data_IF_351728203041
#
_entry.id   IF_351728203041
#
_cell.length_a   1.000
_cell.length_b   1.000
_cell.length_c   1.000
_cell.angle_alpha   90.00
_cell.angle_beta   90.00
_cell.angle_gamma   90.00
#
_symmetry.space_group_name_H-M   'P 1'
#
loop_
_entity.id
_entity.type
_entity.pdbx_description
1 polymer ?
#
# COMPACT_ATOMS: atom_id res chain seq x y z
N UNK A 1 -66.39 -47.84 -40.40
CA UNK A 1 -66.14 -47.05 -41.28
C UNK A 1 -67.45 -46.04 -40.76
N UNK A 2 -66.76 -44.93 -39.82
CA UNK A 2 -67.56 -43.49 -39.86
C UNK A 2 -66.14 -42.71 -39.04
N UNK A 3 -66.14 -41.98 -40.31
CA UNK A 3 -65.49 -40.56 -40.58
C UNK A 3 -65.88 -39.27 -39.38
N UNK A 4 -65.22 -39.18 -38.65
CA UNK A 4 -65.82 -38.19 -38.00
C UNK A 4 -64.95 -37.26 -38.19
N UNK A 5 -65.34 -36.14 -38.86
CA UNK A 5 -65.07 -34.82 -39.87
C UNK A 5 -65.53 -33.83 -37.93
N UNK A 6 -63.91 -33.53 -37.31
CA UNK A 6 -64.37 -32.51 -36.88
C UNK A 6 -63.92 -31.25 -37.37
N UNK A 7 -65.17 -30.80 -36.98
CA UNK A 7 -65.32 -29.13 -37.72
C UNK A 7 -64.55 -28.77 -36.44
N UNK A 8 -63.77 -27.49 -37.00
CA UNK A 8 -62.86 -26.52 -36.14
C UNK A 8 -64.21 -25.44 -36.02
N UNK A 9 -64.48 -24.63 -35.27
CA UNK A 9 -65.58 -23.59 -35.16
C UNK A 9 -64.35 -22.53 -34.58
N UNK A 10 -64.13 -21.53 -35.41
CA UNK A 10 -63.42 -20.35 -35.60
C UNK A 10 -64.15 -19.78 -34.71
N UNK A 11 -63.27 -19.68 -32.97
CA UNK A 11 -63.57 -18.35 -32.69
C UNK A 11 -62.91 -17.12 -32.72
N UNK A 12 -64.30 -15.98 -33.02
CA UNK A 12 -63.89 -14.83 -33.15
C UNK A 12 -63.00 -13.79 -32.36
N UNK A 13 -63.24 -14.44 -31.14
CA UNK A 13 -62.50 -13.87 -30.20
C UNK A 13 -60.66 -13.34 -30.11
N UNK A 14 -60.09 -12.84 -30.91
CA UNK A 14 -58.77 -12.62 -31.18
C UNK A 14 -58.38 -11.92 -29.82
N UNK A 15 -57.57 -12.73 -28.87
CA UNK A 15 -56.66 -12.70 -28.31
C UNK A 15 -55.36 -13.44 -28.46
N UNK A 16 -55.14 -13.21 -29.42
CA UNK A 16 -53.64 -12.95 -30.08
C UNK A 16 -52.66 -12.60 -28.92
N UNK A 17 -52.67 -12.98 -27.78
CA UNK A 17 -51.57 -12.51 -27.55
C UNK A 17 -49.92 -12.42 -28.07
N UNK A 18 -50.09 -11.58 -28.51
CA UNK A 18 -48.37 -11.52 -28.97
C UNK A 18 -47.72 -11.61 -28.20
N UNK A 19 -47.29 -11.88 -27.41
CA UNK A 19 -45.75 -11.99 -26.98
C UNK A 19 -44.91 -11.44 -28.45
N UNK A 20 -44.74 -10.19 -27.94
CA UNK A 20 -43.65 -9.44 -28.79
C UNK A 20 -42.99 -9.28 -27.55
N UNK A 21 -42.36 -9.73 -27.26
CA UNK A 21 -41.47 -9.54 -26.00
C UNK A 21 -39.70 -10.26 -26.43
N UNK A 22 -39.44 -9.39 -27.59
CA UNK A 22 -37.92 -9.52 -28.01
C UNK A 22 -37.12 -8.94 -26.77
N UNK A 23 -37.32 -9.70 -25.39
CA UNK A 23 -36.17 -9.53 -24.78
C UNK A 23 -34.94 -9.56 -25.23
N UNK A 24 -34.60 -8.51 -26.09
CA UNK A 24 -33.45 -8.27 -26.15
C UNK A 24 -32.47 -8.52 -25.14
N UNK A 25 -31.95 -9.54 -25.06
CA UNK A 25 -31.06 -9.91 -23.86
C UNK A 25 -29.61 -9.92 -24.25
N UNK A 26 -29.70 -9.40 -25.00
CA UNK A 26 -28.61 -7.87 -25.27
C UNK A 26 -28.15 -7.00 -23.99
N UNK A 27 -27.27 -7.18 -23.34
CA UNK A 27 -26.79 -6.74 -21.73
C UNK A 27 -27.23 -5.15 -22.07
N UNK A 28 -28.05 -4.28 -22.32
CA UNK A 28 -28.19 -3.01 -23.01
C UNK A 28 -28.94 -2.27 -21.82
N UNK A 29 -29.53 -3.45 -21.15
CA UNK A 29 -30.93 -2.32 -20.20
C UNK A 29 -30.73 -2.13 -19.19
N UNK A 30 -29.08 -2.11 -18.83
CA UNK A 30 -28.81 -1.50 -17.32
C UNK A 30 -28.17 0.37 -17.36
N UNK A 31 -27.64 -0.12 -18.71
CA UNK A 31 -26.75 1.46 -19.30
C UNK A 31 -26.80 1.74 -20.84
N UNK A 32 -27.73 2.55 -20.95
CA UNK A 32 -27.96 2.99 -22.52
C UNK A 32 -26.66 3.40 -23.17
N UNK A 33 -25.96 3.06 -24.35
CA UNK A 33 -24.83 3.46 -24.61
C UNK A 33 -24.56 4.78 -24.03
N UNK A 34 -25.69 5.67 -24.70
CA UNK A 34 -24.83 7.33 -24.23
C UNK A 34 -24.86 7.45 -22.87
N UNK A 35 -25.23 6.39 -21.94
CA UNK A 35 -25.21 6.99 -20.67
C UNK A 35 -23.83 6.62 -19.88
N UNK A 36 -22.54 5.86 -20.87
CA UNK A 36 -22.07 5.54 -20.30
C UNK A 36 -21.18 7.17 -20.54
N UNK A 37 -21.19 7.73 -21.52
CA UNK A 37 -20.23 8.62 -21.97
C UNK A 37 -21.06 10.23 -21.81
N UNK A 38 -22.29 10.21 -21.59
CA UNK A 38 -22.99 11.31 -21.63
C UNK A 38 -23.93 11.05 -19.84
N UNK A 39 -23.87 10.18 -19.13
CA UNK A 39 -24.59 9.94 -18.06
C UNK A 39 -23.99 9.85 -17.11
N UNK A 40 -22.68 9.49 -17.15
CA UNK A 40 -22.19 9.95 -15.93
C UNK A 40 -21.92 11.27 -15.60
N UNK A 41 -22.41 11.55 -14.61
CA UNK A 41 -22.45 12.56 -14.13
C UNK A 41 -20.61 13.20 -13.96
N UNK A 42 -20.09 14.54 -14.65
CA UNK A 42 -19.08 14.55 -14.37
C UNK A 42 -18.16 15.05 -13.13
N UNK A 43 -19.32 15.00 -11.92
CA UNK A 43 -18.56 14.72 -10.41
C UNK A 43 -18.05 13.40 -10.37
N UNK A 44 -18.61 12.58 -10.58
CA UNK A 44 -18.05 11.31 -11.16
C UNK A 44 -16.63 11.07 -11.58
N UNK A 45 -16.60 11.49 -12.98
CA UNK A 45 -14.91 11.49 -13.65
C UNK A 45 -14.04 12.48 -12.80
N UNK A 46 -14.56 13.63 -11.91
CA UNK A 46 -13.80 14.26 -11.39
C UNK A 46 -13.28 13.73 -10.09
N UNK A 47 -14.27 12.60 -9.36
CA UNK A 47 -13.85 12.18 -8.05
C UNK A 47 -12.48 10.96 -8.84
N UNK A 48 -12.54 10.56 -9.72
CA UNK A 48 -11.83 9.39 -10.16
C UNK A 48 -10.47 10.08 -10.64
N UNK A 49 -10.45 11.41 -10.86
CA UNK A 49 -9.19 12.16 -11.39
C UNK A 49 -8.97 12.54 -9.93
N UNK A 50 -9.38 12.98 -9.47
CA UNK A 50 -8.69 13.21 -7.99
C UNK A 50 -8.28 12.15 -7.06
N UNK A 51 -9.04 10.87 -7.36
CA UNK A 51 -8.72 9.60 -6.06
C UNK A 51 -7.14 9.39 -6.95
N UNK A 52 -7.04 9.14 -8.38
CA UNK A 52 -5.84 8.95 -9.13
C UNK A 52 -5.17 9.88 -8.65
N UNK A 53 -5.04 11.24 -8.87
CA UNK A 53 -4.18 12.18 -8.48
C UNK A 53 -3.67 11.97 -6.91
N UNK A 54 -4.43 11.62 -6.37
CA UNK A 54 -3.70 11.23 -4.53
C UNK A 54 -2.46 10.20 -4.56
N UNK A 55 -3.73 8.88 -5.61
CA UNK A 55 -2.87 8.09 -5.73
C UNK A 55 -1.25 7.89 -6.01
N UNK A 56 -1.44 8.59 -7.53
CA UNK A 56 0.23 8.94 -8.14
C UNK A 56 0.84 9.77 -7.24
N UNK A 57 0.25 10.65 -6.27
CA UNK A 57 1.25 11.46 -5.77
C UNK A 57 1.71 11.27 -4.36
N UNK A 58 0.85 10.14 -3.95
CA UNK A 58 1.56 9.05 -2.54
C UNK A 58 2.49 8.00 -3.16
N UNK A 59 2.57 7.66 -4.18
CA UNK A 59 3.87 6.89 -5.00
C UNK A 59 5.03 7.82 -5.54
N UNK A 60 4.61 8.83 -5.54
CA UNK A 60 6.15 10.23 -6.26
C UNK A 60 6.28 10.42 -4.76
N UNK A 61 5.89 10.81 -3.81
CA UNK A 61 6.18 10.78 -2.59
C UNK A 61 6.88 10.01 -1.85
N UNK A 62 6.80 8.41 -2.17
CA UNK A 62 7.73 7.24 -1.63
C UNK A 62 9.14 7.09 -2.37
N UNK A 63 9.03 7.46 -4.08
CA UNK A 63 9.79 7.16 -4.59
C UNK A 63 10.48 8.24 -4.80
N UNK A 64 10.41 9.48 -4.59
CA UNK A 64 11.55 10.80 -4.05
C UNK A 64 12.47 10.44 -3.01
N UNK A 65 12.09 9.99 -1.82
CA UNK A 65 12.94 9.71 -0.46
C UNK A 65 14.13 8.56 -0.98
N UNK A 66 13.56 7.44 -1.77
CA UNK A 66 14.43 7.02 -2.07
C UNK A 66 15.06 6.84 -3.04
N UNK A 67 14.74 7.67 -3.98
CA UNK A 67 15.78 8.21 -5.19
C UNK A 67 16.64 9.38 -4.38
N UNK A 68 16.50 9.93 -3.30
CA UNK A 68 17.19 10.94 -2.94
C UNK A 68 18.48 10.38 -2.34
N UNK A 69 18.21 9.01 -1.77
CA UNK A 69 18.92 8.33 -0.83
C UNK A 69 19.90 7.87 -2.14
N UNK A 70 19.32 6.97 -2.75
CA UNK A 70 20.14 6.63 -3.90
C UNK A 70 21.56 7.38 -4.63
N UNK A 71 20.75 8.41 -4.91
CA UNK A 71 22.46 9.48 -5.82
C UNK A 71 23.08 9.88 -3.93
N UNK A 72 22.68 9.05 -3.30
CA UNK A 72 23.54 10.46 -2.09
C UNK A 72 24.77 9.01 -2.19
N UNK A 73 26.20 10.01 -1.77
CA UNK A 73 27.91 8.87 -1.54
C UNK A 73 26.99 7.95 -0.43
N UNK A 74 27.86 6.78 -0.30
CA UNK A 74 28.02 6.46 0.56
C UNK A 74 28.92 6.81 1.61
N UNK A 75 29.09 6.90 2.63
CA UNK A 75 30.07 7.42 3.74
C UNK A 75 30.34 6.25 4.50
N UNK A 76 31.40 6.26 5.01
CA UNK A 76 31.60 5.95 6.50
C UNK A 76 32.56 6.27 7.46
N UNK A 77 32.33 6.65 8.57
CA UNK A 77 32.38 7.62 9.58
C UNK A 77 32.78 7.12 10.98
N UNK A 78 33.81 7.14 11.81
CA UNK A 78 33.88 7.24 12.68
C UNK A 78 32.44 7.69 13.48
N UNK A 79 31.67 7.02 14.56
CA UNK A 79 30.68 7.13 15.14
C UNK A 79 30.46 6.29 16.65
N UNK A 80 30.08 6.68 17.29
CA UNK A 80 29.59 6.30 18.94
C UNK A 80 28.08 6.18 18.97
N UNK A 81 27.77 5.47 19.50
CA UNK A 81 25.95 5.14 19.89
C UNK A 81 25.45 6.28 20.93
N UNK A 82 25.31 6.65 20.70
CA UNK A 82 24.24 7.33 21.86
C UNK A 82 22.88 7.33 22.14
N UNK A 83 22.22 6.24 21.80
CA UNK A 83 20.49 5.87 22.36
C UNK A 83 19.95 5.25 21.39
N UNK A 84 19.27 4.61 22.35
CA UNK A 84 18.29 3.44 21.09
C UNK A 84 16.65 4.00 21.55
N UNK A 85 16.26 4.08 20.57
CA UNK A 85 14.25 3.61 20.79
C UNK A 85 13.78 3.07 19.54
N UNK A 86 13.13 2.13 20.17
CA UNK A 86 11.71 1.97 19.55
C UNK A 86 10.47 2.60 19.20
N UNK A 87 9.47 2.45 18.40
CA UNK A 87 8.22 3.31 18.23
C UNK A 87 7.21 1.98 17.99
N UNK A 88 6.32 1.95 18.71
CA UNK A 88 5.69 0.55 18.08
C UNK A 88 3.91 1.34 17.88
N UNK A 89 4.06 1.35 16.66
CA UNK A 89 2.48 2.04 16.49
C UNK A 89 1.60 0.76 16.22
N UNK A 90 0.52 0.42 17.29
CA UNK A 90 -1.37 0.08 16.90
C UNK A 90 -2.36 0.55 15.77
N UNK A 91 -2.05 -0.52 14.97
CA UNK A 91 -3.37 0.46 13.75
C UNK A 91 -4.53 -0.42 14.10
N UNK A 92 -5.57 0.20 15.35
CA UNK A 92 -7.05 -0.59 15.50
C UNK A 92 -7.85 -0.48 14.53
N UNK A 93 -8.35 -1.56 14.22
CA UNK A 93 -9.57 -1.32 13.13
C UNK A 93 -10.83 -1.16 13.87
N UNK A 94 -11.26 -0.52 12.75
CA UNK A 94 -12.92 0.13 13.70
C UNK A 94 -13.75 -1.02 13.52
N UNK A 95 -14.58 -1.17 14.72
CA UNK A 95 -15.10 -2.28 15.13
C UNK A 95 -16.41 -2.77 13.56
N UNK A 96 -15.95 -4.09 13.19
CA UNK A 96 -17.30 -5.04 12.68
C UNK A 96 -16.40 -6.26 12.89
N UNK A 97 -16.39 -7.24 13.49
CA UNK A 97 -15.94 -8.71 13.77
C UNK A 97 -15.15 -9.19 12.60
N UNK A 98 -13.85 -9.38 13.61
CA UNK A 98 -12.55 -10.05 13.31
C UNK A 98 -11.25 -9.38 13.65
N UNK A 99 -10.83 -9.17 14.66
CA UNK A 99 -10.01 -8.43 15.94
C UNK A 99 -8.75 -8.69 15.03
N UNK A 100 -8.08 -8.11 14.10
CA UNK A 100 -6.85 -8.64 13.52
C UNK A 100 -6.19 -7.04 13.82
N UNK A 101 -5.78 -6.79 15.66
CA UNK A 101 -4.75 -5.58 15.80
C UNK A 101 -3.23 -5.72 15.03
N UNK A 102 -2.93 -5.26 14.05
CA UNK A 102 -1.61 -5.60 13.24
C UNK A 102 -1.07 -4.33 14.12
N UNK A 103 0.03 -4.54 14.83
CA UNK A 103 1.43 -3.96 15.17
C UNK A 103 2.42 -3.93 14.34
N UNK A 104 2.68 -2.74 14.49
CA UNK A 104 4.37 -1.78 13.30
C UNK A 104 4.95 -1.66 14.65
N UNK A 105 6.45 -2.41 14.70
CA UNK A 105 7.90 -1.60 15.39
C UNK A 105 8.87 -1.11 15.12
N UNK A 106 8.88 -0.14 14.68
CA UNK A 106 10.27 0.93 13.95
C UNK A 106 11.07 0.37 15.08
N UNK A 107 12.61 0.82 14.53
CA UNK A 107 13.98 0.89 15.81
C UNK A 107 14.77 1.87 14.97
N UNK A 108 14.98 2.61 16.43
CA UNK A 108 15.93 3.67 15.99
C UNK A 108 17.07 3.60 16.58
N UNK A 109 18.68 4.01 16.00
CA UNK A 109 19.31 4.24 16.72
C UNK A 109 20.20 5.63 16.37
N UNK A 110 20.64 6.21 17.78
CA UNK A 110 21.09 7.18 17.55
C UNK A 110 22.51 7.58 17.17
N UNK A 111 23.48 7.63 16.32
CA UNK A 111 25.11 7.87 16.45
C UNK A 111 25.62 9.53 16.34
N UNK A 112 26.62 9.44 17.41
CA UNK A 112 27.29 10.82 17.76
C UNK A 112 28.54 10.54 16.70
N UNK A 113 28.78 11.75 15.49
CA UNK A 113 29.92 11.94 14.72
C UNK A 113 30.79 12.46 15.67
N UNK A 114 32.16 12.54 15.20
CA UNK A 114 33.61 12.91 15.75
C UNK A 114 33.08 14.23 15.35
N UNK A 115 32.55 15.17 15.12
CA UNK A 115 31.98 16.51 14.99
C UNK A 115 31.17 16.86 16.03
N UNK A 116 30.80 16.44 16.70
CA UNK A 116 29.93 16.14 18.11
C UNK A 116 28.45 15.93 17.33
N UNK A 117 28.15 15.85 16.13
CA UNK A 117 26.95 16.03 15.71
C UNK A 117 25.85 14.54 15.88
N UNK A 118 24.74 14.68 15.93
CA UNK A 118 24.21 13.87 16.02
C UNK A 118 22.94 13.36 15.03
N UNK A 119 22.86 12.16 14.71
CA UNK A 119 21.76 11.71 13.25
C UNK A 119 21.14 10.16 14.35
N UNK A 120 19.89 10.18 13.59
CA UNK A 120 19.50 9.20 14.23
C UNK A 120 18.94 8.02 12.79
N UNK A 121 19.28 6.80 12.91
CA UNK A 121 18.65 6.15 11.53
C UNK A 121 17.69 5.04 11.90
N UNK A 122 16.40 4.94 10.88
CA UNK A 122 16.23 3.24 10.99
C UNK A 122 16.82 1.89 10.96
N UNK A 123 17.00 1.40 11.49
CA UNK A 123 17.22 -0.13 11.26
C UNK A 123 16.74 -0.93 11.59
N UNK A 124 17.06 -2.54 11.13
CA UNK A 124 16.03 -3.54 11.40
C UNK A 124 16.30 -4.36 12.35
N UNK A 125 15.04 -4.90 12.96
CA UNK A 125 15.09 -5.67 14.57
C UNK A 125 16.41 -6.23 14.72
N UNK A 126 16.73 -6.90 13.89
CA UNK A 126 18.23 -8.03 13.80
C UNK A 126 19.34 -6.66 14.04
N UNK A 127 19.64 -5.60 13.42
CA UNK A 127 20.81 -4.80 13.63
C UNK A 127 20.55 -4.56 15.48
N UNK A 128 19.41 -3.96 15.40
CA UNK A 128 19.29 -3.19 16.17
C UNK A 128 18.97 -4.36 17.99
N UNK A 129 19.64 -5.48 17.63
CA UNK A 129 19.55 -6.22 18.71
C UNK A 129 21.38 -6.44 18.78
N UNK A 130 21.96 -6.34 17.61
CA UNK A 130 23.20 -6.38 17.89
C UNK A 130 24.08 -5.00 18.16
N UNK A 131 23.40 -4.12 17.92
CA UNK A 131 23.75 -3.10 18.45
C UNK A 131 23.87 -2.44 20.17
N UNK A 132 24.70 -1.67 20.62
CA UNK A 132 24.67 -1.32 22.38
C UNK A 132 25.15 -0.45 22.47
N UNK A 133 24.05 0.40 23.21
CA UNK A 133 24.51 1.89 23.57
C UNK A 133 26.17 2.21 24.48
N UNK A 134 26.73 2.97 23.75
CA UNK A 134 28.06 3.48 24.38
C UNK A 134 29.05 2.42 23.55
N UNK A 135 28.56 1.77 21.80
CA UNK A 135 29.69 1.07 21.04
C UNK A 135 30.17 2.50 20.06
N UNK A 136 31.96 1.85 20.09
CA UNK A 136 32.29 2.85 19.17
C UNK A 136 32.53 2.05 17.53
N UNK A 137 32.51 2.52 16.57
CA UNK A 137 33.40 1.70 15.77
C UNK A 137 32.80 2.57 14.03
N UNK A 138 32.58 1.87 13.15
CA UNK A 138 32.87 2.67 11.81
C UNK A 138 31.03 2.67 11.38
N UNK A 139 30.64 3.35 10.98
CA UNK A 139 29.24 3.78 10.74
C UNK A 139 29.12 3.73 9.09
N UNK A 140 28.86 3.14 8.26
CA UNK A 140 28.42 3.09 6.79
C UNK A 140 27.03 3.63 6.67
N UNK A 141 26.66 4.79 5.67
CA UNK A 141 25.69 5.55 5.37
C UNK A 141 25.19 5.58 4.41
N UNK A 142 24.22 5.72 3.67
CA UNK A 142 23.94 6.31 2.46
C UNK A 142 22.19 7.37 2.46
N UNK A 143 22.89 8.86 2.86
CA UNK A 143 21.75 9.28 2.96
C UNK A 143 21.03 9.41 3.91
N UNK A 144 19.74 9.17 4.04
CA UNK A 144 19.30 8.73 5.81
C UNK A 144 19.42 7.33 5.75
N UNK A 145 19.67 6.32 5.08
CA UNK A 145 19.78 4.75 5.40
C UNK A 145 20.61 4.20 5.90
N UNK A 146 21.07 3.63 7.02
CA UNK A 146 21.48 2.99 7.73
C UNK A 146 22.20 1.60 6.65
N UNK A 147 23.20 1.53 6.75
CA UNK A 147 23.61 0.34 5.69
C UNK A 147 24.55 -0.65 6.85
N UNK A 148 25.91 -0.34 7.24
CA UNK A 148 26.53 -1.42 8.46
C UNK A 148 26.91 0.00 9.24
N UNK A 149 27.13 -0.87 10.43
CA UNK A 149 28.23 -0.74 11.81
C UNK A 149 29.19 -1.65 12.00
N UNK A 150 30.59 -1.05 11.84
CA UNK A 150 31.42 -2.27 12.55
C UNK A 150 32.33 -2.00 13.63
N UNK A 151 31.69 -2.39 14.94
CA UNK A 151 32.04 -2.07 16.22
C UNK A 151 33.63 -2.13 16.03
N UNK A 152 34.65 -1.11 16.64
CA UNK A 152 35.52 -1.35 17.12
C UNK A 152 36.06 -2.18 18.53
N UNK A 153 36.46 -3.88 18.20
CA UNK A 153 36.66 -4.45 19.32
C UNK A 153 38.35 -3.89 19.80
N UNK A 154 38.04 -2.88 20.67
CA UNK A 154 39.44 -2.54 21.13
C UNK A 154 39.75 -3.64 22.16
N UNK A 155 40.54 -3.97 21.91
CA UNK A 155 41.93 -5.20 22.29
C UNK A 155 41.33 -4.62 23.77
N UNK A 156 41.07 -5.67 24.72
CA UNK A 156 41.02 -5.31 26.09
C UNK A 156 42.32 -5.97 26.51
N UNK A 157 43.32 -4.92 26.61
CA UNK A 157 44.83 -5.60 26.96
C UNK A 157 44.87 -6.51 27.78
N UNK A 158 44.82 -7.68 28.12
CA UNK A 158 45.09 -8.19 29.30
C UNK A 158 46.44 -8.61 29.29
N UNK A 159 46.69 -7.29 30.32
CA UNK A 159 47.54 -7.40 31.40
C UNK A 159 47.66 -8.33 32.42
N UNK A 160 47.86 -9.28 32.27
CA UNK A 160 48.14 -10.37 33.71
C UNK A 160 49.53 -10.57 34.06
#
# INVERSE_FOLDING_TARGET
MFEDEMIFEDDPSGNDIVFEGDADLSGGAFFPDDALFNGIPAFVMLFFVIVIGIFLFSIFKGISTWSKNEQSPRLSVKAKITGKRTNVQRHGGHAHEHHHSHTSTTYYVTFQFESTDRSEFTVSGSEYGKLAEGDEGMLTFQGTRFLDFQRNLSEEHTDA
#
